data_IF_927766875133
#
_entry.id   IF_927766875133
#
_cell.length_a   1.000
_cell.length_b   1.000
_cell.length_c   1.000
_cell.angle_alpha   90.00
_cell.angle_beta   90.00
_cell.angle_gamma   90.00
#
_symmetry.space_group_name_H-M   'P 1'
#
loop_
_entity.id
_entity.type
_entity.pdbx_description
1 polymer ?
#
# COMPACT_ATOMS: atom_id res chain seq x y z
N UNK A 1 33.00 3.97 1.88
CA UNK A 1 31.72 5.02 1.62
C UNK A 1 31.91 4.89 0.76
N UNK A 2 30.80 5.05 -0.23
CA UNK A 2 30.24 5.72 -1.18
C UNK A 2 29.92 7.26 -1.16
N UNK A 3 30.87 8.16 -1.29
CA UNK A 3 30.27 9.98 -1.73
C UNK A 3 30.11 10.23 -2.80
N UNK A 4 28.91 10.36 -3.29
CA UNK A 4 28.71 11.09 -4.64
C UNK A 4 28.25 12.01 -3.80
N UNK A 5 29.24 13.73 -4.49
CA UNK A 5 28.96 14.84 -5.06
C UNK A 5 27.60 15.07 -5.19
N UNK A 6 27.13 16.40 -4.42
CA UNK A 6 25.40 17.04 -4.23
C UNK A 6 25.31 17.92 -5.90
N UNK A 7 26.61 17.93 -6.97
CA UNK A 7 26.13 18.21 -7.83
C UNK A 7 26.27 16.91 -9.13
N UNK A 8 26.36 16.10 -8.98
CA UNK A 8 26.16 14.66 -9.63
C UNK A 8 24.92 14.23 -9.48
N UNK A 9 24.23 14.26 -8.35
CA UNK A 9 22.97 13.94 -7.91
C UNK A 9 21.71 14.78 -8.67
N UNK A 10 21.04 14.21 -10.07
CA UNK A 10 19.68 14.47 -10.13
C UNK A 10 18.47 14.73 -9.31
N UNK A 11 17.45 15.72 -9.64
CA UNK A 11 16.26 15.65 -8.86
C UNK A 11 15.71 14.10 -8.87
N UNK A 12 15.77 13.35 -10.09
CA UNK A 12 15.16 12.60 -10.42
C UNK A 12 15.21 11.22 -9.36
N UNK A 13 16.92 11.46 -9.30
CA UNK A 13 17.32 10.47 -8.05
C UNK A 13 16.77 10.62 -6.71
N UNK A 14 16.70 11.79 -6.17
CA UNK A 14 16.38 12.39 -5.25
C UNK A 14 14.82 12.10 -4.96
N UNK A 15 14.15 11.96 -5.91
CA UNK A 15 12.82 11.98 -6.10
C UNK A 15 12.56 10.15 -5.95
N UNK A 16 13.37 9.50 -7.01
CA UNK A 16 13.13 8.24 -6.70
C UNK A 16 13.36 7.64 -5.28
N UNK A 17 14.57 8.07 -4.77
CA UNK A 17 15.18 7.82 -3.24
C UNK A 17 14.16 7.72 -2.47
N UNK A 18 13.61 8.67 -2.50
CA UNK A 18 12.75 9.48 -1.06
C UNK A 18 11.36 8.32 -1.61
N UNK A 19 11.12 7.96 -3.10
CA UNK A 19 9.78 7.45 -3.07
C UNK A 19 10.11 6.04 -2.86
N UNK A 20 10.93 5.20 -2.60
CA UNK A 20 11.86 4.01 -2.57
C UNK A 20 11.48 3.96 -0.39
N UNK A 21 12.93 4.93 -0.69
CA UNK A 21 12.50 5.08 1.34
C UNK A 21 11.29 4.91 2.32
N UNK A 22 10.34 6.17 1.35
CA UNK A 22 8.68 5.68 1.77
C UNK A 22 8.03 4.75 1.96
N UNK A 23 8.02 4.30 0.64
CA UNK A 23 7.50 2.96 0.20
C UNK A 23 7.69 1.71 0.87
N UNK A 24 9.24 1.81 1.25
CA UNK A 24 10.07 0.35 2.13
C UNK A 24 9.63 0.59 3.34
N UNK A 25 9.65 2.02 3.60
CA UNK A 25 9.22 1.60 5.46
C UNK A 25 7.43 1.69 5.96
N UNK A 26 6.69 2.00 4.64
CA UNK A 26 4.87 1.57 4.57
C UNK A 26 5.47 0.10 4.39
N UNK A 27 6.13 -0.59 3.93
CA UNK A 27 5.79 -1.96 3.88
C UNK A 27 6.82 -2.84 5.44
N UNK A 28 7.97 -1.87 5.83
CA UNK A 28 8.03 -2.92 6.98
C UNK A 28 7.03 -2.47 8.29
N UNK A 29 6.68 -1.68 8.42
CA UNK A 29 5.84 -1.03 9.03
C UNK A 29 3.92 -2.03 8.98
N UNK A 30 4.06 -2.65 7.79
CA UNK A 30 2.85 -3.47 7.16
C UNK A 30 3.13 -4.86 7.39
N UNK A 31 4.33 -5.21 7.16
CA UNK A 31 4.79 -6.27 8.06
C UNK A 31 4.47 -7.06 9.29
N UNK A 32 5.39 -5.59 10.07
CA UNK A 32 5.56 -5.75 11.64
C UNK A 32 4.26 -6.18 12.26
N UNK A 33 3.27 -5.23 11.53
CA UNK A 33 1.81 -5.45 12.13
C UNK A 33 1.25 -6.89 11.71
N UNK A 34 1.44 -7.20 10.54
CA UNK A 34 0.58 -8.50 9.92
C UNK A 34 1.85 -9.72 10.57
N UNK A 35 2.74 -9.39 11.18
CA UNK A 35 3.16 -10.38 12.53
C UNK A 35 2.94 -10.44 13.61
N UNK A 36 2.28 -9.44 14.20
CA UNK A 36 1.55 -8.89 15.76
C UNK A 36 0.15 -9.40 15.57
N UNK A 37 -0.77 -9.61 14.45
CA UNK A 37 -1.89 -9.48 14.28
C UNK A 37 -1.86 -11.16 13.45
N UNK A 38 -1.11 -11.84 13.35
CA UNK A 38 -1.00 -13.20 12.44
C UNK A 38 -1.30 -13.27 11.19
N UNK A 39 -1.54 -12.42 10.61
CA UNK A 39 -2.27 -12.39 9.21
C UNK A 39 -1.27 -12.40 8.08
N UNK A 40 -1.27 -13.27 7.61
CA UNK A 40 -0.96 -13.28 6.09
C UNK A 40 -0.86 -12.80 4.57
N UNK A 41 -2.59 -12.09 4.67
CA UNK A 41 -2.77 -11.19 3.83
C UNK A 41 -2.89 -9.53 3.49
N UNK A 42 -2.07 -8.66 3.25
CA UNK A 42 -1.86 -7.53 3.14
C UNK A 42 -2.66 -6.78 2.45
N UNK A 43 -3.64 -6.19 2.58
CA UNK A 43 -3.92 -5.25 1.44
C UNK A 43 -3.45 -3.96 1.28
N UNK A 44 -2.87 -3.19 0.46
CA UNK A 44 -2.60 -1.98 0.15
C UNK A 44 -3.50 -1.44 -0.91
N UNK A 45 -3.86 0.07 0.05
CA UNK A 45 -4.93 0.47 -0.75
C UNK A 45 -4.74 2.37 -0.28
N UNK A 46 -5.84 3.34 -1.13
CA UNK A 46 -5.24 4.00 -0.93
C UNK A 46 -4.70 5.43 -1.78
N UNK A 47 -4.54 6.18 -2.70
CA UNK A 47 -4.29 7.01 -3.87
C UNK A 47 -2.86 6.84 -3.98
N UNK A 48 -1.87 7.18 -2.90
CA UNK A 48 -0.36 6.96 -3.03
C UNK A 48 0.27 5.53 -4.20
N UNK A 49 -0.87 4.92 -4.06
CA UNK A 49 -0.53 3.75 -5.39
C UNK A 49 -1.39 3.64 -6.74
N UNK A 50 -1.67 4.83 -6.82
CA UNK A 50 -2.47 5.59 -7.92
C UNK A 50 -1.48 5.58 -9.22
N UNK A 51 -1.66 4.51 -10.25
CA UNK A 51 -0.70 4.40 -11.35
C UNK A 51 1.40 4.57 -10.90
N UNK A 52 1.00 4.12 -9.64
CA UNK A 52 2.59 4.05 -8.99
C UNK A 52 2.99 2.65 -8.96
N UNK A 53 3.27 2.05 -10.57
CA UNK A 53 3.73 1.04 -10.23
C UNK A 53 4.88 0.94 -9.76
N UNK A 54 5.69 1.49 -9.27
CA UNK A 54 6.98 1.20 -8.63
C UNK A 54 6.91 1.27 -7.14
N UNK A 55 5.84 1.72 -6.62
CA UNK A 55 5.66 1.69 -5.32
C UNK A 55 5.05 0.43 -4.90
N UNK A 56 4.34 -0.08 -5.56
CA UNK A 56 3.72 -1.64 -5.87
C UNK A 56 4.60 -2.65 -5.56
N UNK A 57 5.63 -2.53 -6.86
CA UNK A 57 6.13 -3.78 -6.71
C UNK A 57 7.43 -3.85 -5.86
N UNK A 58 8.04 -2.50 -5.21
CA UNK A 58 8.68 -2.27 -4.00
C UNK A 58 7.95 -2.71 -2.43
N UNK A 59 7.13 -2.63 -2.44
CA UNK A 59 5.77 -3.29 -1.26
C UNK A 59 5.72 -4.68 -1.80
N UNK A 60 5.43 -5.36 -2.42
CA UNK A 60 5.24 -6.68 -2.82
C UNK A 60 6.75 -7.49 -2.73
N UNK A 61 7.92 -6.57 -3.16
CA UNK A 61 8.94 -7.29 -2.88
C UNK A 61 9.37 -7.48 -1.58
N UNK A 62 8.99 -6.09 -0.48
CA UNK A 62 9.73 -5.90 0.86
C UNK A 62 8.72 -6.76 1.62
N UNK A 63 7.19 -7.76 0.81
CA UNK A 63 6.54 -8.13 2.20
C UNK A 63 6.89 -9.72 2.17
N UNK A 64 7.46 -9.98 0.55
CA UNK A 64 7.55 -11.30 0.36
C UNK A 64 9.53 -11.59 0.97
N UNK A 65 9.88 -10.31 0.59
CA UNK A 65 11.20 -10.99 1.60
C UNK A 65 11.36 -10.74 2.94
N UNK A 66 10.96 -10.22 3.43
CA UNK A 66 10.67 -10.08 4.86
C UNK A 66 9.98 -11.48 5.67
N UNK A 67 9.04 -11.48 5.27
CA UNK A 67 7.81 -12.92 5.47
C UNK A 67 9.12 -14.16 4.98
N UNK A 68 10.01 -13.98 4.46
CA UNK A 68 10.58 -15.08 3.43
C UNK A 68 9.12 -15.78 2.24
N UNK A 69 8.24 -15.16 2.06
CA UNK A 69 7.31 -16.08 0.96
C UNK A 69 6.39 -16.45 1.95
N UNK A 70 5.80 -15.89 2.93
CA UNK A 70 5.08 -16.79 3.89
C UNK A 70 3.69 -15.65 3.89
N UNK A 71 4.32 -14.31 3.43
CA UNK A 71 2.96 -13.21 3.20
C UNK A 71 2.70 -12.81 2.23
N UNK A 72 1.92 -12.29 1.57
CA UNK A 72 1.52 -11.85 0.45
C UNK A 72 0.73 -10.17 0.63
N UNK A 73 1.27 -9.44 -0.45
CA UNK A 73 0.79 -8.33 -1.07
C UNK A 73 -0.33 -8.13 -1.61
N UNK A 74 -1.52 -7.36 -1.47
CA UNK A 74 -2.84 -7.33 -2.44
C UNK A 74 -2.92 -6.10 -2.87
N UNK A 75 -2.95 -5.77 -3.98
CA UNK A 75 -3.39 -4.50 -4.64
C UNK A 75 -4.92 -4.48 -4.98
N UNK A 76 -5.90 -3.21 -5.39
CA UNK A 76 -7.08 -3.05 -5.98
C UNK A 76 -6.74 -2.61 -7.06
N UNK A 77 -7.76 -2.74 -8.06
CA UNK A 77 -8.16 -1.32 -9.23
C UNK A 77 -8.52 -0.36 -9.00
N UNK A 78 -9.49 -0.22 -7.47
CA UNK A 78 -9.98 0.74 -7.40
C UNK A 78 -9.44 0.97 -5.87
N UNK A 79 -8.45 1.57 -5.95
CA UNK A 79 -7.70 1.61 -4.52
C UNK A 79 -7.83 2.83 -3.59
N UNK A 80 -8.53 3.38 -4.80
CA UNK A 80 -8.74 5.27 -3.78
C UNK A 80 -10.25 5.11 -3.80
N UNK A 81 -11.04 4.11 -4.00
CA UNK A 81 -12.18 4.60 -3.75
C UNK A 81 -13.04 3.85 -2.45
N UNK A 82 -12.76 2.67 -2.00
CA UNK A 82 -13.34 1.94 -0.72
C UNK A 82 -13.79 2.70 0.40
N UNK A 83 -13.12 4.04 0.59
CA UNK A 83 -14.05 5.08 1.23
C UNK A 83 -15.21 5.58 0.74
N UNK A 84 -15.46 5.67 -0.06
CA UNK A 84 -16.34 6.85 -0.63
C UNK A 84 -17.40 5.26 -0.97
N UNK A 85 -17.08 3.88 -1.07
CA UNK A 85 -18.11 2.72 -1.71
C UNK A 85 -18.41 2.25 -0.06
N UNK A 86 -17.52 2.51 0.88
CA UNK A 86 -18.24 2.40 1.97
C UNK A 86 -19.11 2.95 2.72
N UNK A 87 -19.43 4.56 2.04
CA UNK A 87 -20.76 5.61 2.74
C UNK A 87 -21.40 5.23 1.59
N UNK A 88 -21.24 5.44 0.34
CA UNK A 88 -22.53 4.84 -0.43
C UNK A 88 -23.55 3.56 0.24
N UNK A 89 -22.70 2.38 -0.01
CA UNK A 89 -23.40 1.14 0.73
C UNK A 89 -23.94 1.12 1.87
N UNK A 90 -23.43 2.40 3.41
CA UNK A 90 -24.45 2.07 3.93
C UNK A 90 -25.59 2.91 3.85
N UNK A 91 -25.39 4.29 3.14
CA UNK A 91 -26.54 5.01 2.65
C UNK A 91 -27.55 3.98 2.33
N UNK A 92 -27.39 3.21 1.49
CA UNK A 92 -27.83 2.17 0.75
C UNK A 92 -28.87 1.35 1.50
N UNK A 93 -28.09 0.65 2.24
CA UNK A 93 -28.53 -0.65 3.43
C UNK A 93 -29.79 0.42 4.58
N UNK A 94 -29.23 1.83 5.29
CA UNK A 94 -30.17 2.47 5.61
C UNK A 94 -31.57 2.98 4.80
N UNK A 95 -31.73 3.12 3.58
CA UNK A 95 -32.87 3.15 2.62
C UNK A 95 -33.50 2.29 2.14
N UNK A 96 -33.08 1.34 2.52
CA UNK A 96 -33.82 -0.05 2.57
C UNK A 96 -34.92 -0.34 3.58
N UNK A 97 -35.91 -0.42 3.03
CA UNK A 97 -37.27 -0.59 4.26
C UNK A 97 -37.21 -1.94 4.61
N UNK A 98 -37.55 -2.11 6.11
CA UNK A 98 -37.70 -3.35 6.74
C UNK A 98 -38.51 -4.20 5.31
N UNK A 99 -37.82 -5.16 4.94
CA UNK A 99 -38.73 -6.60 4.30
C UNK A 99 -39.42 -6.79 5.21
N UNK A 100 -40.72 -6.36 4.93
CA UNK A 100 -41.88 -6.56 5.51
C UNK A 100 -42.56 -7.46 4.45
N UNK A 101 -43.30 -8.83 5.62
CA UNK A 101 -43.61 -10.05 4.91
C UNK A 101 -42.63 -11.42 4.79
#
# INVERSE_FOLDING_TARGET
MISVSRSDVSDADIARALLIMTTQNIGLIAYLNACIYETKRIFFVGNFLRHNKISCRTLAYAIDFWSKGQMKAHFCRHEGYLGALGAFLSNTSSSSPMAES
#
